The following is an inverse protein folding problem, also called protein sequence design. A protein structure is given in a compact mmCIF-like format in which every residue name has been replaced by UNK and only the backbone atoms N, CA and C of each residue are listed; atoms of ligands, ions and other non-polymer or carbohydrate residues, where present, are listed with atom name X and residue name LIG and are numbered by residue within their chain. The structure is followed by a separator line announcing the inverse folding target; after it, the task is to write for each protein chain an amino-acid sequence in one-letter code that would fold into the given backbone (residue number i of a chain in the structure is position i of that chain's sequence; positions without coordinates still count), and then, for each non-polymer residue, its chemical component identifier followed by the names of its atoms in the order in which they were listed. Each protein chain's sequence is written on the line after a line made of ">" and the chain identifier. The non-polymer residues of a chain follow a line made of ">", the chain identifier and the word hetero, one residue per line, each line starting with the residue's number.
data_IF_884662428179
#
_entry.id   IF_884662428179
#
_cell.length_a   1.000
_cell.length_b   1.000
_cell.length_c   1.000
_cell.angle_alpha   90.00
_cell.angle_beta   90.00
_cell.angle_gamma   90.00
#
_symmetry.space_group_name_H-M   'P 1'
#
loop_
_entity.id
_entity.type
_entity.pdbx_description
1 polymer ?
#
# COMPACT_ATOMS: atom_id res chain seq x y z
N UNK A 1 -13.82 23.37 12.66
CA UNK A 1 -12.70 21.86 12.53
C UNK A 1 -11.98 21.64 13.38
N UNK A 2 -10.63 22.17 13.28
CA UNK A 2 -9.81 22.09 14.34
C UNK A 2 -9.88 22.12 15.93
N UNK A 3 -10.97 22.77 16.13
CA UNK A 3 -11.51 22.77 17.63
C UNK A 3 -12.51 21.31 17.73
N UNK A 4 -13.05 20.82 16.68
CA UNK A 4 -13.31 19.42 16.75
C UNK A 4 -12.80 18.22 16.58
N UNK A 5 -11.39 18.36 16.97
CA UNK A 5 -10.30 17.22 16.89
C UNK A 5 -10.67 16.89 15.24
N UNK A 6 -10.71 17.42 14.02
CA UNK A 6 -10.52 16.89 12.62
C UNK A 6 -8.96 17.32 12.73
N UNK A 7 -7.92 17.96 12.91
CA UNK A 7 -6.61 18.57 12.58
C UNK A 7 -6.56 17.93 10.79
N UNK A 8 -6.46 17.05 10.64
CA UNK A 8 -6.24 16.39 9.33
C UNK A 8 -7.11 16.87 7.79
N UNK A 9 -8.76 17.21 8.49
CA UNK A 9 -9.55 17.76 7.44
C UNK A 9 -8.93 18.91 7.01
N UNK A 10 -8.70 19.76 8.73
CA UNK A 10 -8.08 21.14 9.02
C UNK A 10 -7.39 21.67 7.97
N UNK A 11 -6.35 20.73 8.07
CA UNK A 11 -4.95 20.68 7.04
C UNK A 11 -5.40 20.36 5.49
N UNK A 12 -6.33 19.28 5.13
CA UNK A 12 -6.55 19.60 3.64
C UNK A 12 -7.57 20.80 3.24
N UNK A 13 -8.31 21.53 3.66
CA UNK A 13 -9.12 22.27 3.47
C UNK A 13 -8.64 23.51 3.49
N UNK A 14 -7.32 23.96 4.83
CA UNK A 14 -6.56 25.05 4.29
C UNK A 14 -5.64 24.65 3.33
N UNK A 15 -5.38 23.87 2.80
CA UNK A 15 -4.65 23.14 1.82
C UNK A 15 -5.29 22.96 -0.04
N UNK A 16 -6.48 23.20 0.27
CA UNK A 16 -7.45 23.39 -0.83
C UNK A 16 -7.67 25.01 -1.16
N UNK A 17 -8.29 25.44 0.09
CA UNK A 17 -8.55 27.11 -0.09
C UNK A 17 -6.91 27.72 -0.65
N UNK A 18 -5.73 27.23 -0.22
CA UNK A 18 -4.47 28.17 -0.13
C UNK A 18 -4.05 27.88 -2.24
N UNK A 19 -4.74 26.60 -2.63
CA UNK A 19 -4.54 26.00 -4.16
C UNK A 19 -5.60 27.56 -5.03
N UNK A 20 -6.86 27.25 -4.38
CA UNK A 20 -7.82 28.21 -5.56
C UNK A 20 -7.79 29.51 -4.92
N UNK A 21 -7.09 30.46 -3.70
CA UNK A 21 -6.75 31.56 -4.37
C UNK A 21 -5.23 31.84 -4.64
N UNK A 22 -4.71 30.96 -5.08
CA UNK A 22 -3.18 30.84 -5.74
C UNK A 22 -3.68 30.97 -6.85
N UNK A 23 -4.49 30.17 -7.38
CA UNK A 23 -4.93 29.99 -9.17
C UNK A 23 -5.99 31.34 -9.18
N UNK A 24 -6.95 32.23 -8.24
CA UNK A 24 -7.41 33.02 -8.42
C UNK A 24 -6.32 34.49 -8.80
N UNK A 25 -5.38 34.33 -8.03
CA UNK A 25 -4.26 35.44 -7.95
C UNK A 25 -3.54 35.41 -9.36
N UNK A 26 -3.11 34.18 -9.87
CA UNK A 26 -2.74 34.23 -11.36
C UNK A 26 -3.41 34.24 -12.56
N UNK A 27 -4.55 34.10 -11.98
CA UNK A 27 -5.93 34.42 -13.03
C UNK A 27 -6.26 36.00 -12.81
N UNK A 28 -5.56 36.63 -12.26
CA UNK A 28 -5.93 38.33 -12.06
C UNK A 28 -7.14 38.28 -11.31
N UNK A 29 -7.78 37.41 -10.74
CA UNK A 29 -9.75 37.31 -10.70
C UNK A 29 -9.16 37.52 -8.61
N UNK A 30 -8.29 37.55 -8.01
CA UNK A 30 -7.95 37.84 -6.63
C UNK A 30 -6.84 38.41 -6.17
N UNK A 31 -6.63 39.58 -5.29
CA UNK A 31 -5.07 39.73 -5.09
C UNK A 31 -4.57 38.95 -3.97
N UNK A 32 -4.99 38.44 -3.08
CA UNK A 32 -4.50 37.79 -1.60
C UNK A 32 -5.22 36.83 -1.25
N UNK A 33 -4.16 36.30 -0.79
CA UNK A 33 -4.61 34.22 -0.06
C UNK A 33 -4.82 34.41 1.20
N UNK A 34 -6.05 34.70 1.71
CA UNK A 34 -6.24 34.08 2.95
C UNK A 34 -5.85 33.34 3.85
N UNK A 35 -5.02 32.30 3.37
CA UNK A 35 -4.93 31.08 3.88
C UNK A 35 -2.90 31.33 4.07
N UNK A 36 -2.38 32.17 3.31
CA UNK A 36 -1.07 32.37 3.68
C UNK A 36 -0.78 32.94 5.51
N UNK A 37 0.12 32.42 6.02
CA UNK A 37 0.49 32.32 7.18
C UNK A 37 -0.33 31.46 8.02
N UNK A 38 -1.34 30.65 8.05
CA UNK A 38 -2.02 29.89 8.72
C UNK A 38 -0.97 28.37 9.01
N UNK A 39 -0.86 28.36 10.12
CA UNK A 39 0.16 27.17 10.45
C UNK A 39 -0.75 25.97 10.46
N UNK A 40 -0.24 24.81 9.70
CA UNK A 40 -1.09 23.66 9.53
C UNK A 40 -0.89 23.16 11.27
N UNK A 41 -1.95 22.03 11.28
CA UNK A 41 -1.87 21.20 12.93
C UNK A 41 -1.05 20.42 12.28
N UNK A 42 -0.25 19.60 13.73
CA UNK A 42 0.54 18.65 13.76
C UNK A 42 -0.37 17.23 12.84
N UNK A 43 0.33 16.58 12.26
CA UNK A 43 -0.31 15.03 11.53
C UNK A 43 0.88 14.01 12.14
N UNK A 44 0.24 12.84 13.10
CA UNK A 44 0.56 12.00 13.30
C UNK A 44 0.79 10.95 11.96
N UNK A 45 1.80 10.46 11.35
CA UNK A 45 1.79 9.44 10.28
C UNK A 45 1.28 8.23 11.17
N UNK A 46 0.59 7.13 10.44
CA UNK A 46 0.17 5.58 10.51
C UNK A 46 1.27 5.11 10.02
N UNK A 47 2.06 4.19 10.95
CA UNK A 47 2.85 3.31 10.70
C UNK A 47 2.63 1.66 11.38
N UNK A 48 1.03 1.42 11.10
CA UNK A 48 0.25 0.14 11.28
C UNK A 48 0.87 -0.75 10.62
N UNK A 49 1.30 -1.67 10.45
CA UNK A 49 1.67 -3.15 9.59
C UNK A 49 1.78 -4.49 10.49
N UNK A 50 1.60 -5.75 9.65
CA UNK A 50 1.30 -6.77 10.66
C UNK A 50 2.57 -7.34 10.93
N UNK A 51 2.65 -7.19 12.19
CA UNK A 51 3.28 -7.29 12.89
C UNK A 51 3.91 -9.25 13.15
N UNK A 52 4.95 -9.75 13.29
CA UNK A 52 5.98 -11.17 13.27
C UNK A 52 4.45 -12.09 14.01
N UNK A 53 3.95 -12.03 14.94
CA UNK A 53 3.18 -12.80 16.10
C UNK A 53 1.75 -12.52 15.33
N UNK A 54 1.19 -11.54 14.96
CA UNK A 54 0.35 -11.26 14.15
C UNK A 54 0.16 -12.37 12.89
N UNK A 55 0.99 -12.42 12.32
CA UNK A 55 1.21 -13.53 10.51
C UNK A 55 0.56 -14.60 10.70
N UNK A 56 0.47 -15.68 11.48
CA UNK A 56 0.51 -16.56 11.69
C UNK A 56 -1.43 -16.62 11.58
N UNK A 57 -1.37 -16.05 12.48
CA UNK A 57 -3.30 -16.18 12.74
C UNK A 57 -4.32 -15.12 11.31
N UNK A 58 -3.23 -14.06 11.26
CA UNK A 58 -3.51 -13.83 9.68
C UNK A 58 -4.16 -14.55 8.90
N UNK A 59 -2.71 -15.28 8.64
CA UNK A 59 -2.91 -16.40 6.73
C UNK A 59 -3.56 -17.12 7.53
N UNK A 60 -4.00 -18.02 8.84
CA UNK A 60 -4.62 -19.16 8.80
C UNK A 60 -6.13 -18.02 8.45
N UNK A 61 -6.81 -16.87 8.92
CA UNK A 61 -7.93 -15.97 9.02
C UNK A 61 -8.21 -15.69 7.59
N UNK A 62 -6.91 -15.44 6.43
CA UNK A 62 -7.10 -15.61 5.40
C UNK A 62 -7.55 -17.13 4.65
N UNK A 63 -6.86 -18.05 5.02
CA UNK A 63 -7.12 -19.58 4.43
C UNK A 63 -8.77 -19.72 4.94
N UNK A 64 -9.08 -19.33 6.34
CA UNK A 64 -10.71 -19.47 6.33
C UNK A 64 -11.68 -18.77 5.72
N UNK A 65 -11.34 -17.85 4.65
CA UNK A 65 -11.87 -16.93 4.52
C UNK A 65 -12.79 -17.43 3.02
N UNK A 66 -14.28 -17.76 3.23
CA UNK A 66 -14.87 -18.61 2.11
C UNK A 66 -15.03 -17.84 0.83
N UNK A 67 -14.98 -16.58 0.50
CA UNK A 67 -15.08 -16.02 -0.79
C UNK A 67 -13.75 -15.74 -1.19
N UNK A 68 -14.02 -16.66 -2.45
CA UNK A 68 -11.95 -16.59 -2.69
C UNK A 68 -11.72 -15.94 -3.48
N UNK A 69 -12.85 -14.84 -4.09
CA UNK A 69 -12.60 -13.45 -4.18
C UNK A 69 -11.81 -12.32 -3.17
N UNK A 70 -12.25 -12.75 -2.07
CA UNK A 70 -11.78 -11.46 -1.50
C UNK A 70 -10.19 -12.14 -0.69
N UNK A 71 -9.87 -13.19 -0.50
CA UNK A 71 -9.02 -14.33 -0.49
C UNK A 71 -7.51 -13.91 -0.98
N UNK A 72 -8.08 -14.33 -2.45
CA UNK A 72 -7.10 -13.56 -3.03
C UNK A 72 -6.96 -12.99 -3.34
N UNK A 73 -7.78 -11.87 -3.10
CA UNK A 73 -7.53 -10.33 -3.52
C UNK A 73 -6.47 -9.49 -2.39
N UNK A 74 -6.90 -10.15 -0.96
CA UNK A 74 -5.93 -9.88 0.39
C UNK A 74 -4.32 -10.35 -0.03
N UNK A 75 -3.94 -11.41 -0.32
CA UNK A 75 -3.01 -12.55 -0.76
C UNK A 75 -2.40 -11.65 -1.73
N UNK A 76 -2.60 -10.91 -3.03
CA UNK A 76 -2.47 -10.52 -4.06
C UNK A 76 -2.01 -9.29 -3.21
N UNK A 77 -3.14 -8.27 -3.01
CA UNK A 77 -2.49 -7.24 -1.95
C UNK A 77 -1.27 -7.24 -0.77
N UNK A 78 -0.96 -8.55 -0.29
CA UNK A 78 -0.19 -8.34 0.74
C UNK A 78 1.40 -8.51 -0.60
N UNK A 79 1.56 -9.82 -1.22
CA UNK A 79 2.47 -10.41 -1.88
C UNK A 79 3.04 -8.94 -3.22
N UNK A 80 2.28 -8.80 -3.60
CA UNK A 80 2.60 -7.16 -4.30
C UNK A 80 2.84 -5.83 -4.02
N UNK A 81 2.16 -5.87 -2.89
CA UNK A 81 2.24 -4.38 -1.99
C UNK A 81 1.72 -2.95 -3.35
N UNK A 82 1.21 -3.84 -3.97
CA UNK A 82 0.47 -2.81 -5.10
C UNK A 82 -0.41 -1.60 -4.50
N UNK A 83 -0.84 -0.93 -5.10
CA UNK A 83 -2.22 0.67 -4.58
C UNK A 83 -3.10 -0.73 -4.38
N UNK A 84 -4.16 -0.19 -3.93
CA UNK A 84 -5.67 -1.09 -3.60
C UNK A 84 -6.26 -0.47 -5.30
N UNK A 85 -6.17 0.48 -5.30
CA UNK A 85 -6.89 0.90 -6.71
C UNK A 85 -6.15 -0.22 -8.02
N UNK A 86 -5.08 -0.13 -7.76
CA UNK A 86 -4.37 -1.24 -8.89
C UNK A 86 -4.88 -2.99 -8.74
N UNK A 87 -4.51 -3.62 -7.70
CA UNK A 87 -5.29 -4.70 -7.54
C UNK A 87 -6.67 -4.79 -7.80
N UNK A 88 -7.30 -4.30 -7.33
CA UNK A 88 -8.80 -4.32 -7.90
C UNK A 88 -8.87 -4.20 -9.34
N UNK A 89 -8.35 -3.57 -9.74
CA UNK A 89 -8.47 -3.45 -11.19
C UNK A 89 -7.46 -4.11 -12.00
N UNK A 90 -6.25 -5.30 -11.54
CA UNK A 90 -5.94 -6.01 -12.48
C UNK A 90 -6.37 -6.72 -13.22
N UNK A 91 -5.90 -6.45 -14.86
CA UNK A 91 -6.06 -7.77 -15.66
C UNK A 91 -5.36 -9.21 -16.19
N UNK A 92 -6.03 -9.50 -16.69
CA UNK A 92 -5.26 -11.06 -17.01
C UNK A 92 -3.94 -10.50 -17.81
N UNK A 93 -4.47 -10.04 -18.91
CA UNK A 93 -3.68 -9.44 -20.09
C UNK A 93 -2.07 -8.65 -19.55
N UNK A 94 -2.53 -8.18 -18.26
CA UNK A 94 -1.54 -7.36 -17.93
C UNK A 94 -0.25 -8.56 -17.12
N UNK A 95 -0.45 -9.79 -16.77
CA UNK A 95 0.05 -10.37 -16.37
C UNK A 95 1.02 -11.59 -17.01
N UNK A 96 2.31 -11.65 -17.01
CA UNK A 96 3.28 -12.15 -17.50
C UNK A 96 3.51 -13.44 -16.93
N UNK A 97 2.96 -14.63 -17.16
CA UNK A 97 3.62 -15.56 -16.15
C UNK A 97 4.80 -16.41 -16.11
N UNK A 98 5.26 -16.10 -17.18
CA UNK A 98 7.14 -16.70 -17.50
C UNK A 98 7.88 -15.83 -17.41
N UNK A 99 8.05 -14.38 -16.92
CA UNK A 99 8.23 -13.54 -16.61
C UNK A 99 8.09 -13.06 -15.32
N UNK A 100 7.23 -13.77 -14.40
CA UNK A 100 6.62 -13.48 -13.26
C UNK A 100 6.59 -11.68 -12.91
N UNK A 101 5.77 -11.60 -14.00
CA UNK A 101 5.84 -10.04 -14.06
C UNK A 101 4.35 -9.75 -14.04
N UNK A 102 4.13 -8.06 -12.96
CA UNK A 102 2.35 -7.70 -13.33
C UNK A 102 2.84 -6.25 -14.26
N UNK A 103 2.44 -5.59 -14.88
CA UNK A 103 2.59 -4.43 -15.31
C UNK A 103 1.61 -3.70 -15.20
N UNK A 104 1.49 -2.22 -14.97
CA UNK A 104 0.38 -1.39 -14.56
C UNK A 104 0.97 -0.53 -15.32
N UNK A 105 0.17 -0.05 -16.84
CA UNK A 105 0.23 1.01 -17.85
C UNK A 105 -0.24 2.29 -16.87
N UNK A 106 -1.05 2.71 -16.66
CA UNK A 106 -1.59 3.90 -15.60
C UNK A 106 -1.70 3.77 -14.23
N UNK A 107 -0.71 4.68 -13.61
CA UNK A 107 -0.33 4.39 -12.26
C UNK A 107 -1.02 6.25 -11.93
N UNK A 108 -1.55 6.31 -10.58
CA UNK A 108 -1.47 7.05 -9.85
C UNK A 108 -0.51 8.28 -10.26
N UNK A 109 0.86 7.91 -10.28
CA UNK A 109 1.61 8.86 -10.98
C UNK A 109 2.02 9.50 -11.94
N UNK A 110 1.18 8.83 -13.19
CA UNK A 110 1.23 8.73 -14.38
C UNK A 110 2.66 8.17 -14.73
N UNK A 111 3.42 7.48 -14.26
CA UNK A 111 4.29 6.90 -14.89
C UNK A 111 4.20 5.01 -15.14
N UNK A 112 4.40 4.16 -15.96
CA UNK A 112 4.16 3.00 -15.55
C UNK A 112 5.01 1.94 -14.72
N UNK A 113 4.49 0.66 -14.24
CA UNK A 113 5.22 0.33 -13.12
C UNK A 113 5.06 -1.06 -12.98
N UNK A 114 6.26 -1.96 -13.53
CA UNK A 114 6.39 -3.44 -13.43
C UNK A 114 6.46 -3.96 -12.17
N UNK A 115 5.36 -4.52 -11.50
CA UNK A 115 5.95 -5.18 -10.64
C UNK A 115 6.24 -6.65 -10.25
N UNK A 116 7.53 -7.51 -9.86
CA UNK A 116 7.76 -8.86 -9.65
C UNK A 116 6.90 -9.18 -8.56
N UNK A 117 6.02 -10.64 -9.08
CA UNK A 117 5.62 -11.35 -8.73
C UNK A 117 6.48 -12.66 -7.86
N UNK A 118 6.22 -12.48 -6.76
CA UNK A 118 6.84 -13.55 -6.22
C UNK A 118 5.63 -15.47 -6.25
N UNK A 119 6.92 -16.70 -6.38
CA UNK A 119 6.38 -17.77 -6.55
C UNK A 119 4.59 -17.73 -5.82
N UNK A 120 4.31 -17.70 -4.64
CA UNK A 120 3.13 -17.43 -4.25
C UNK A 120 2.13 -16.99 -4.78
N UNK A 121 2.33 -15.47 -5.09
CA UNK A 121 2.18 -14.76 -5.78
C UNK A 121 0.86 -15.26 -7.51
N UNK A 122 2.31 -16.21 -7.56
CA UNK A 122 2.16 -16.68 -9.03
C UNK A 122 1.01 -17.68 -9.15
N UNK A 123 1.33 -18.48 -7.83
CA UNK A 123 0.40 -19.55 -7.34
C UNK A 123 -0.65 -19.42 -7.48
N UNK A 124 -1.45 -18.44 -6.35
CA UNK A 124 -2.74 -17.81 -6.37
C UNK A 124 -3.37 -17.04 -7.46
N UNK A 125 -2.30 -16.78 -8.57
CA UNK A 125 -3.00 -16.11 -9.98
C UNK A 125 -3.63 -17.45 -11.03
N UNK A 126 -2.66 -18.28 -10.67
CA UNK A 126 -2.36 -19.57 -11.28
C UNK A 126 -3.95 -20.44 -11.23
N UNK A 127 -4.14 -20.62 -9.85
CA UNK A 127 -5.30 -21.35 -9.44
C UNK A 127 -6.80 -20.60 -9.10
N UNK A 128 -6.42 -19.14 -9.30
CA UNK A 128 -7.55 -18.21 -10.00
C UNK A 128 -7.98 -18.40 -11.32
N UNK A 129 -7.50 -18.46 -12.29
CA UNK A 129 -7.31 -18.37 -13.52
C UNK A 129 -8.18 -19.79 -14.52
N UNK A 130 -9.21 -19.79 -14.08
CA UNK A 130 -10.70 -20.38 -14.21
C UNK A 130 -11.22 -20.24 -15.62
N UNK A 131 -11.30 -19.48 -15.88
CA UNK A 131 -12.12 -19.37 -17.38
C UNK A 131 -10.89 -18.26 -17.80
N UNK A 132 -11.00 -18.24 -19.44
CA UNK A 132 -10.43 -17.70 -20.26
C UNK A 132 -11.33 -16.57 -20.57
N UNK A 133 -12.09 -15.93 -19.97
CA UNK A 133 -13.46 -14.62 -20.61
C UNK A 133 -13.35 -14.04 -19.93
N UNK A 134 -12.78 -13.73 -18.52
CA UNK A 134 -12.66 -12.81 -17.70
C UNK A 134 -11.32 -11.61 -17.91
N UNK A 135 -11.99 -10.14 -18.31
CA UNK A 135 -10.75 -9.25 -18.12
C UNK A 135 -10.40 -9.03 -17.01
N UNK A 136 -10.73 -9.07 -15.93
CA UNK A 136 -10.10 -8.99 -14.37
C UNK A 136 -10.03 -9.93 -13.81
N UNK A 137 -9.06 -9.99 -13.18
CA UNK A 137 -8.65 -11.31 -12.33
C UNK A 137 -9.61 -11.14 -11.24
N UNK A 138 -9.85 -9.54 -10.66
CA UNK A 138 -10.75 -9.70 -9.18
C UNK A 138 -12.50 -9.32 -10.02
N UNK A 139 -13.04 -10.32 -11.06
CA UNK A 139 -14.34 -9.46 -11.44
C UNK A 139 -15.13 -9.58 -10.46
N UNK A 140 -15.94 -8.95 -10.42
CA UNK A 140 -17.62 -7.39 -9.99
C UNK A 140 -18.80 -7.77 -10.82
N UNK A 141 -19.13 -7.31 -10.19
CA UNK A 141 -20.85 -7.21 -10.60
C UNK A 141 -21.23 -5.72 -10.88
N UNK A 142 -20.26 -5.09 -10.32
CA UNK A 142 -20.41 -3.85 -10.36
C UNK A 142 -20.26 -2.59 -12.13
N UNK A 143 -20.59 -1.48 -12.16
CA UNK A 143 -20.01 -0.80 -13.51
C UNK A 143 -18.84 -0.77 -13.54
N UNK A 144 -17.90 -1.00 -12.92
CA UNK A 144 -16.47 -1.30 -13.36
C UNK A 144 -16.05 -2.74 -14.06
N UNK A 145 -16.79 -3.36 -13.84
CA UNK A 145 -16.41 -4.82 -14.36
C UNK A 145 -15.65 -5.79 -13.37
N UNK A 146 -15.03 -5.05 -12.56
CA UNK A 146 -13.75 -5.39 -11.00
C UNK A 146 -14.62 -5.31 -9.56
N UNK A 147 -14.27 -6.37 -8.65
CA UNK A 147 -14.14 -5.58 -7.08
C UNK A 147 -14.40 -4.73 -6.84
N UNK A 148 -14.98 -3.97 -6.20
CA UNK A 148 -15.16 -2.41 -5.49
C UNK A 148 -14.97 -2.37 -4.41
N UNK A 149 -15.52 -2.67 -3.70
CA UNK A 149 -15.66 -3.10 -1.96
C UNK A 149 -15.21 -4.09 -1.14
N UNK A 150 -13.97 -4.57 -0.97
CA UNK A 150 -13.68 -5.89 -0.20
C UNK A 150 -13.67 -5.44 1.18
N UNK A 151 -14.63 -4.60 1.58
CA UNK A 151 -14.67 -4.12 3.45
C UNK A 151 -15.03 -5.37 3.95
N UNK A 152 -16.08 -6.05 3.86
CA UNK A 152 -17.04 -6.74 4.52
C UNK A 152 -16.07 -7.81 4.60
N UNK A 153 -15.79 -8.28 3.65
CA UNK A 153 -14.54 -9.77 3.75
C UNK A 153 -13.63 -9.47 4.65
N UNK A 154 -12.44 -8.01 4.32
CA UNK A 154 -11.76 -7.74 5.02
C UNK A 154 -12.10 -7.63 6.79
N UNK A 155 -13.42 -7.27 6.77
CA UNK A 155 -13.54 -7.25 8.38
C UNK A 155 -14.19 -8.58 9.18
N UNK A 156 -14.13 -9.77 8.26
CA UNK A 156 -14.42 -11.41 8.53
C UNK A 156 -12.84 -11.59 8.76
N UNK A 157 -12.28 -11.20 8.06
CA UNK A 157 -10.92 -11.61 8.18
C UNK A 157 -9.85 -11.60 9.45
N UNK A 158 -10.00 -9.94 9.94
CA UNK A 158 -9.89 -9.14 10.55
C UNK A 158 -10.25 -9.70 11.82
N UNK A 159 -11.49 -10.01 11.88
CA UNK A 159 -12.52 -10.51 13.76
C UNK A 159 -11.73 -11.98 13.84
N UNK A 160 -11.95 -13.24 12.45
CA UNK A 160 -10.96 -14.12 12.62
C UNK A 160 -9.55 -14.00 13.19
N UNK A 161 -8.83 -13.37 12.61
CA UNK A 161 -7.75 -13.33 13.23
C UNK A 161 -7.56 -12.67 14.45
N UNK A 162 -8.52 -11.83 15.30
CA UNK A 162 -8.20 -11.03 16.44
C UNK A 162 -7.43 -10.04 16.42
N UNK A 163 -7.00 -9.22 14.85
CA UNK A 163 -6.61 -7.71 14.75
C UNK A 163 -6.97 -6.78 14.54
N UNK A 164 -7.22 -5.79 15.48
CA UNK A 164 -7.78 -4.63 15.50
C UNK A 164 -6.64 -3.52 14.56
N UNK A 165 -7.65 -2.31 14.58
CA UNK A 165 -6.87 -1.22 13.86
C UNK A 165 -5.41 -1.89 12.41
N UNK A 166 -6.30 -2.46 11.57
CA UNK A 166 -5.45 -2.65 10.45
C UNK A 166 -5.74 -2.46 9.17
N UNK A 167 -5.95 -1.71 8.41
CA UNK A 167 -6.42 -1.08 7.39
C UNK A 167 -5.97 -2.04 5.91
N UNK A 168 -6.60 -2.15 4.95
CA UNK A 168 -6.24 -3.02 3.53
C UNK A 168 -4.83 -2.55 3.22
N UNK A 169 -4.98 -0.67 2.74
CA UNK A 169 -3.66 -0.21 2.36
C UNK A 169 -2.59 -0.53 3.54
N UNK A 170 -2.45 -0.91 4.60
CA UNK A 170 -1.60 -1.31 5.50
C UNK A 170 -0.67 -2.65 4.96
N UNK A 171 -1.66 -3.81 4.64
CA UNK A 171 -0.43 -4.57 3.96
C UNK A 171 0.27 -4.21 2.69
N UNK A 172 0.10 -3.11 2.47
CA UNK A 172 1.49 -2.65 1.19
C UNK A 172 2.73 -2.30 2.37
N UNK A 173 1.79 -1.09 3.56
CA UNK A 173 3.33 -1.45 4.62
C UNK A 173 3.92 -2.49 4.97
N UNK A 174 2.86 -3.56 5.38
CA UNK A 174 3.37 -4.77 5.33
C UNK A 174 4.53 -5.45 4.90
N UNK A 175 4.43 -5.22 3.12
CA UNK A 175 5.31 -5.94 2.52
C UNK A 175 6.67 -4.90 2.55
N UNK A 176 6.60 -3.65 2.66
CA UNK A 176 7.68 -2.54 2.70
C UNK A 176 8.39 -2.47 4.30
N UNK A 177 7.28 -3.36 5.17
CA UNK A 177 8.69 -3.51 6.42
C UNK A 177 8.89 -4.97 6.28
N UNK A 178 8.50 -5.78 5.93
CA UNK A 178 9.25 -7.08 6.02
C UNK A 178 10.42 -6.77 4.85
N UNK A 179 10.22 -6.32 4.01
CA UNK A 179 11.70 -6.29 3.12
C UNK A 179 12.80 -5.15 3.44
N UNK A 180 12.23 -4.07 4.77
CA UNK A 180 13.14 -3.77 5.69
C UNK A 180 13.88 -4.77 6.38
N UNK A 181 13.05 -5.37 7.18
CA UNK A 181 13.54 -6.30 8.17
C UNK A 181 14.20 -7.42 7.49
N UNK A 182 14.18 -8.14 6.47
CA UNK A 182 15.18 -8.60 5.87
C UNK A 182 16.58 -8.30 5.08
N UNK A 183 16.84 -6.86 5.36
CA UNK A 183 17.66 -5.87 4.75
C UNK A 183 17.84 -5.62 3.38
N UNK A 184 16.50 -5.18 3.16
CA UNK A 184 16.27 -4.84 0.99
C UNK A 184 16.91 -3.01 1.77
N UNK A 185 17.52 -2.89 1.24
CA UNK A 185 17.91 -1.23 0.69
C UNK A 185 17.04 -0.39 0.42
N UNK A 186 16.35 0.70 1.33
CA UNK A 186 15.38 1.86 0.87
C UNK A 186 15.03 2.11 -0.64
N UNK A 187 16.13 2.16 -1.51
CA UNK A 187 16.17 2.34 -2.86
C UNK A 187 15.27 0.95 -3.63
N UNK A 188 15.70 0.02 -2.70
CA UNK A 188 15.16 -1.43 -3.80
C UNK A 188 13.25 -1.41 -3.04
N UNK A 189 13.23 -0.82 -1.68
CA UNK A 189 11.56 -1.19 -1.04
C UNK A 189 10.93 0.15 -1.63
N UNK A 190 11.77 1.39 -2.01
CA UNK A 190 11.03 2.51 -2.69
C UNK A 190 10.63 2.22 -4.18
N UNK A 191 11.92 1.39 -5.01
CA UNK A 191 11.30 0.63 -6.50
C UNK A 191 9.93 -0.17 -6.39
N UNK A 192 10.37 -1.18 -5.22
CA UNK A 192 9.37 -1.93 -4.93
C UNK A 192 8.02 -1.57 -5.30
N UNK A 193 7.81 -0.99 -4.25
CA UNK A 193 6.66 0.09 -3.89
C UNK A 193 6.30 1.34 -4.98
N UNK A 194 7.00 1.70 -5.79
CA UNK A 194 6.90 2.91 -6.55
C UNK A 194 6.49 4.28 -6.09
N UNK A 195 7.40 4.14 -4.76
CA UNK A 195 7.27 5.77 -4.46
C UNK A 195 8.44 6.66 -4.94
N UNK A 196 7.64 7.88 -5.77
CA UNK A 196 8.38 8.83 -6.16
C UNK A 196 9.35 9.75 -5.20
N UNK A 197 8.75 9.44 -3.79
CA UNK A 197 9.87 9.98 -2.91
C UNK A 197 10.55 9.45 -2.16
N UNK A 198 11.89 9.64 -2.08
CA UNK A 198 12.72 8.50 -1.18
C UNK A 198 12.30 8.57 0.69
N UNK A 199 11.61 10.63 1.05
CA UNK A 199 10.76 10.27 2.66
C UNK A 199 9.73 9.51 2.58
N UNK A 200 9.22 9.22 1.69
CA UNK A 200 7.79 7.54 1.38
C UNK A 200 8.50 6.62 2.07
N UNK A 201 9.42 6.78 2.09
CA UNK A 201 10.07 5.19 2.12
C UNK A 201 10.96 5.06 3.24
N UNK A 202 11.41 6.27 3.78
CA UNK A 202 11.94 6.51 5.01
C UNK A 202 11.72 5.73 5.99
N UNK A 203 9.93 6.00 6.16
CA UNK A 203 9.41 5.10 7.28
C UNK A 203 9.82 4.02 7.65
N UNK A 204 10.04 3.11 6.76
CA UNK A 204 10.34 1.99 6.82
C UNK A 204 12.21 1.82 7.32
N UNK A 205 12.28 2.78 7.48
CA UNK A 205 14.26 2.57 8.66
C UNK A 205 13.65 2.85 9.99
N UNK A 206 12.72 3.09 10.11
CA UNK A 206 12.27 3.79 11.33
C UNK A 206 11.91 2.27 12.16
N UNK A 207 10.80 1.27 11.40
CA UNK A 207 10.07 0.18 11.87
C UNK A 207 10.76 -0.99 12.19
N UNK A 208 12.14 -1.10 12.48
CA UNK A 208 12.64 -2.54 12.88
C UNK A 208 14.15 -1.88 13.18
N UNK A 209 14.85 -2.00 14.69
CA UNK A 209 16.26 -1.99 14.93
C UNK A 209 16.68 -3.57 14.51
N UNK A 210 16.13 -4.13 14.42
CA UNK A 210 16.80 -5.78 14.00
C UNK A 210 18.10 -5.89 13.12
N UNK A 211 17.88 -5.40 11.48
CA UNK A 211 18.76 -4.61 10.60
C UNK A 211 19.52 -4.17 11.42
N UNK A 212 19.37 -3.09 12.06
CA UNK A 212 20.73 -2.18 12.28
C UNK A 212 21.48 -3.16 13.68
N UNK A 213 21.21 -3.64 14.60
CA UNK A 213 21.39 -4.28 15.21
C UNK A 213 22.84 -5.35 14.68
N UNK A 214 21.97 -6.40 13.67
CA UNK A 214 22.67 -7.29 12.85
C UNK A 214 24.26 -6.85 11.83
N UNK A 215 23.56 -5.40 11.22
CA UNK A 215 24.77 -4.65 10.06
C UNK A 215 26.01 -3.86 11.37
N UNK A 216 26.17 -3.54 12.73
CA UNK A 216 26.32 -3.32 13.61
C UNK A 216 27.28 -4.62 14.06
N UNK A 217 26.42 -5.39 14.64
CA UNK A 217 27.42 -6.92 15.18
C UNK A 217 27.99 -7.68 13.57
N UNK A 218 27.29 -7.45 12.50
CA UNK A 218 28.42 -7.52 11.31
C UNK A 218 29.73 -7.24 11.04
N UNK A 219 29.48 -5.67 11.03
CA UNK A 219 30.82 -4.48 11.06
C UNK A 219 31.58 -5.03 12.04
N UNK A 220 30.77 -5.01 13.48
CA UNK A 220 32.04 -5.03 14.77
C UNK A 220 32.82 -6.19 14.55
N UNK A 221 32.74 -7.59 14.47
CA UNK A 221 32.90 -8.49 14.09
C UNK A 221 34.29 -8.90 12.70
N UNK A 222 34.13 -8.20 11.32
CA UNK A 222 34.81 -7.67 10.93
C UNK A 222 36.13 -7.21 11.13
N UNK A 223 36.24 -6.11 11.97
CA UNK A 223 36.45 -5.24 12.66
C UNK A 223 38.11 -5.90 13.70
N UNK A 224 37.09 -6.75 14.59
CA UNK A 224 37.94 -7.82 15.20
C UNK A 224 38.88 -9.09 14.97
N UNK A 225 38.86 -8.82 13.86
CA UNK A 225 39.49 -10.18 13.14
C UNK A 225 40.94 -9.56 12.77
#
# INVERSE_FOLDING_TARGET
>A
ITKDGHDITANRVLALTSSIFGWAKSAGLWEENPAIGIKRNKEKSRDRFIQGDELPRFFQAVAKEENETIRDYVLISLLTGARRSNVLAMRWHDINFERAEWRIEETKNGTPQTITLSPEAIEVLRNRRSSDKAEYVFSGSGKSGHLEEPKKGWKRILESAGIEDLRIHDLRRTLGSWQAKTGASLAIIGKSLNHKNQNTTAIYARLDLDPVRDSVNTATNAMMV
#
